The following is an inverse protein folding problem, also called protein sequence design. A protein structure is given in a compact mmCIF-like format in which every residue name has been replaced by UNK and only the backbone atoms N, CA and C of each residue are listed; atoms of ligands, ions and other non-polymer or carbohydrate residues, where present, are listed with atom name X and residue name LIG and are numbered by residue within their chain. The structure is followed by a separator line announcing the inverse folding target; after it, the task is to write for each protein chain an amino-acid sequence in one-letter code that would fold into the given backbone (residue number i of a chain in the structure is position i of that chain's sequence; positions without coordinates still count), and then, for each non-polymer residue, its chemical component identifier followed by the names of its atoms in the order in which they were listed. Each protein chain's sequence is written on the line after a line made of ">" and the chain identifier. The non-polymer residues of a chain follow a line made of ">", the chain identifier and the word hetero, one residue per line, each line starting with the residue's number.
data_IF_436408178634
#
_entry.id   IF_436408178634
#
_cell.length_a   1.000
_cell.length_b   1.000
_cell.length_c   1.000
_cell.angle_alpha   90.00
_cell.angle_beta   90.00
_cell.angle_gamma   90.00
#
_symmetry.space_group_name_H-M   'P 1'
#
loop_
_entity.id
_entity.type
_entity.pdbx_description
1 polymer ?
#
# COMPACT_ATOMS: atom_id res chain seq x y z
N UNK A 1 -14.43 -35.00 -1.12
CA UNK A 1 -15.45 -33.53 -1.03
C UNK A 1 -14.28 -32.27 -0.86
N UNK A 2 -13.22 -31.22 -2.19
CA UNK A 2 -12.33 -30.64 -1.71
C UNK A 2 -13.97 -29.36 -1.32
N UNK A 3 -13.69 -28.77 0.28
CA UNK A 3 -14.38 -27.05 0.30
C UNK A 3 -13.81 -26.31 -0.30
N UNK A 4 -14.10 -25.93 -1.57
CA UNK A 4 -13.91 -24.53 -2.15
C UNK A 4 -14.43 -23.77 -1.41
N UNK A 5 -13.22 -23.26 -0.32
CA UNK A 5 -13.37 -21.94 0.62
C UNK A 5 -13.32 -20.89 -0.44
N UNK A 6 -14.55 -20.74 -1.47
CA UNK A 6 -14.52 -19.20 -2.25
C UNK A 6 -14.14 -17.89 -0.97
N UNK A 7 -13.12 -17.19 -1.08
CA UNK A 7 -12.90 -16.25 -0.43
C UNK A 7 -13.56 -14.95 -0.58
N UNK A 8 -14.26 -14.78 0.78
CA UNK A 8 -15.43 -14.04 0.72
C UNK A 8 -15.06 -12.62 -0.34
N UNK A 9 -15.90 -11.94 -0.79
CA UNK A 9 -15.82 -10.29 -1.92
C UNK A 9 -15.32 -9.69 -0.87
N UNK A 10 -14.48 -8.63 -1.94
CA UNK A 10 -14.04 -7.71 -1.46
C UNK A 10 -14.31 -6.44 -2.29
N UNK A 11 -13.36 -5.09 -1.50
CA UNK A 11 -13.74 -3.86 -2.28
C UNK A 11 -12.68 -3.28 -1.88
N UNK A 12 -12.42 -2.44 -2.81
CA UNK A 12 -11.10 -1.35 -2.75
C UNK A 12 -11.57 0.12 -2.31
N UNK A 13 -10.87 0.68 -1.57
CA UNK A 13 -11.07 2.11 -1.58
C UNK A 13 -9.92 3.31 -1.29
N UNK A 14 -9.51 4.27 -1.39
CA UNK A 14 -8.67 5.24 -0.93
C UNK A 14 -8.80 5.12 0.55
N UNK A 15 -7.25 4.73 1.29
CA UNK A 15 -6.78 4.67 2.61
C UNK A 15 -6.37 6.43 2.69
N UNK A 16 -6.46 6.62 4.20
CA UNK A 16 -5.81 7.89 4.59
C UNK A 16 -4.01 7.63 4.68
N UNK A 17 -3.56 8.47 3.84
CA UNK A 17 -1.33 8.53 4.25
C UNK A 17 -1.26 8.77 5.15
N UNK A 18 -0.33 7.62 5.59
CA UNK A 18 0.30 7.73 7.25
C UNK A 18 1.14 8.85 7.06
N UNK A 19 1.57 9.55 5.87
CA UNK A 19 2.09 10.79 5.80
C UNK A 19 1.99 11.25 4.76
N UNK A 20 2.80 12.91 4.72
CA UNK A 20 2.03 14.13 3.92
C UNK A 20 2.36 13.16 2.53
N UNK A 21 1.60 13.86 1.42
CA UNK A 21 1.72 13.25 -0.15
C UNK A 21 2.76 13.70 -0.17
N UNK A 22 4.17 13.15 -1.09
CA UNK A 22 5.34 13.21 -1.49
C UNK A 22 5.75 12.91 -0.50
N UNK A 23 6.08 12.28 0.78
CA UNK A 23 6.36 12.21 1.43
C UNK A 23 7.85 11.25 0.63
N UNK A 24 9.14 11.33 1.14
CA UNK A 24 9.69 10.28 0.19
C UNK A 24 10.00 9.13 1.75
N UNK A 25 9.42 7.95 0.70
CA UNK A 25 9.76 6.84 1.65
C UNK A 25 10.73 5.55 1.39
N UNK A 26 11.33 4.19 2.08
CA UNK A 26 12.16 3.87 1.44
C UNK A 26 11.18 2.20 1.97
N UNK A 27 11.27 1.08 0.53
CA UNK A 27 10.90 -0.02 0.53
C UNK A 27 11.85 -1.16 0.73
N UNK A 28 11.58 -1.59 2.14
CA UNK A 28 12.19 -2.09 3.11
C UNK A 28 12.80 -3.31 2.73
N UNK A 29 12.32 -4.21 1.64
CA UNK A 29 12.10 -5.39 1.36
C UNK A 29 13.42 -5.37 -0.38
N UNK A 30 12.95 -3.96 -1.48
CA UNK A 30 13.82 -3.90 -2.34
C UNK A 30 15.04 -2.87 -2.44
N UNK A 31 15.10 -2.22 -1.19
CA UNK A 31 16.06 -1.23 -1.35
C UNK A 31 15.77 0.02 -1.64
N UNK A 32 14.91 0.28 -1.95
CA UNK A 32 14.11 1.45 -3.24
C UNK A 32 13.35 2.54 -2.65
N UNK A 33 13.25 3.79 -2.90
CA UNK A 33 13.24 4.87 -2.45
C UNK A 33 12.58 5.74 -3.69
N UNK A 34 11.27 6.12 -3.25
CA UNK A 34 9.86 6.92 -3.51
C UNK A 34 9.16 7.79 -2.44
N UNK A 35 8.25 8.59 -3.57
CA UNK A 35 7.55 9.38 -3.17
C UNK A 35 5.87 8.82 -2.52
N UNK A 36 6.08 8.81 -1.59
CA UNK A 36 4.48 8.12 -1.07
C UNK A 36 3.16 9.44 -1.77
N UNK A 37 2.49 8.42 -2.94
CA UNK A 37 1.64 9.36 -3.74
C UNK A 37 0.10 8.80 -3.66
N UNK A 38 0.24 7.36 -2.71
CA UNK A 38 -1.61 6.88 -2.67
C UNK A 38 -1.53 5.74 -1.86
N UNK A 39 -2.42 5.62 -1.01
CA UNK A 39 -2.63 4.35 -0.28
C UNK A 39 -4.59 3.74 -0.90
N UNK A 40 -3.84 2.17 -1.18
CA UNK A 40 -5.47 1.70 -1.39
C UNK A 40 -5.53 0.61 -0.34
N UNK A 41 -6.66 0.64 0.30
CA UNK A 41 -7.08 -0.30 0.89
C UNK A 41 -8.22 -1.27 0.49
N UNK A 42 -7.83 -2.66 0.85
CA UNK A 42 -8.73 -3.67 0.37
C UNK A 42 -9.73 -4.12 1.65
N UNK A 43 -11.02 -3.67 1.48
CA UNK A 43 -11.84 -4.55 2.15
C UNK A 43 -12.88 -5.18 1.98
N UNK A 44 -13.08 -6.85 3.01
CA UNK A 44 -14.15 -7.22 2.76
C UNK A 44 -15.66 -6.64 2.53
N UNK A 45 -16.30 -7.04 1.84
CA UNK A 45 -17.80 -6.21 1.28
C UNK A 45 -18.78 -6.38 2.72
N UNK A 46 -18.67 -7.76 3.24
CA UNK A 46 -19.27 -7.30 4.30
C UNK A 46 -18.31 -6.95 5.70
N UNK A 47 -19.42 -5.97 6.50
CA UNK A 47 -18.61 -5.94 7.73
C UNK A 47 -16.92 -4.96 7.72
N UNK A 48 -16.85 -4.67 6.32
CA UNK A 48 -16.01 -3.75 6.08
C UNK A 48 -14.50 -3.65 7.02
N UNK A 49 -13.96 -5.24 6.54
CA UNK A 49 -13.12 -6.13 7.32
C UNK A 49 -11.95 -5.35 6.99
N UNK A 50 -10.68 -5.09 7.11
CA UNK A 50 -9.47 -4.69 6.35
C UNK A 50 -8.45 -5.59 6.20
N UNK A 51 -8.66 -6.05 4.51
CA UNK A 51 -7.59 -7.07 4.54
C UNK A 51 -6.54 -6.75 4.04
N UNK A 52 -5.77 -6.24 3.09
CA UNK A 52 -4.69 -5.38 3.15
C UNK A 52 -4.79 -3.87 2.85
N UNK A 53 -3.51 -2.98 2.93
CA UNK A 53 -2.73 -1.67 2.43
C UNK A 53 -1.69 -1.53 1.87
N UNK A 54 -2.33 -1.33 0.26
CA UNK A 54 -1.24 -1.37 -0.78
C UNK A 54 -0.98 0.44 -0.81
N UNK A 55 0.60 0.78 -0.42
CA UNK A 55 0.99 1.99 -0.92
C UNK A 55 1.38 1.96 -2.42
N UNK A 56 1.14 3.12 -3.08
CA UNK A 56 1.87 3.63 -4.19
C UNK A 56 2.60 4.70 -4.05
N UNK A 57 3.89 4.29 -4.87
CA UNK A 57 5.45 5.24 -4.51
C UNK A 57 5.86 5.54 -6.61
N UNK A 58 5.85 7.07 -6.16
CA UNK A 58 7.13 6.91 -7.43
C UNK A 58 8.52 7.24 -7.26
N UNK A 59 8.87 6.93 -7.79
CA UNK A 59 10.39 7.55 -7.73
C UNK A 59 10.78 8.71 -8.10
N UNK A 60 11.58 9.50 -7.41
CA UNK A 60 11.99 10.91 -7.42
C UNK A 60 12.87 11.11 -8.41
N UNK A 61 12.31 12.26 -9.31
CA UNK A 61 12.97 12.60 -10.78
C UNK A 61 12.12 11.87 -11.71
N UNK A 62 11.00 11.24 -11.26
CA UNK A 62 10.49 10.47 -12.09
C UNK A 62 10.95 8.81 -12.81
N UNK A 63 10.01 8.19 -13.59
CA UNK A 63 9.99 6.43 -13.90
C UNK A 63 8.88 6.16 -13.64
N UNK A 64 9.35 4.77 -13.33
CA UNK A 64 8.14 3.40 -13.07
C UNK A 64 7.63 3.85 -11.90
N UNK A 65 6.03 4.00 -11.79
CA UNK A 65 5.72 3.62 -10.46
C UNK A 65 5.44 2.39 -9.85
N UNK A 66 5.22 2.04 -8.90
CA UNK A 66 5.41 0.59 -7.96
C UNK A 66 4.55 0.85 -7.08
N UNK A 67 3.84 -0.52 -6.65
CA UNK A 67 3.16 -0.49 -5.19
C UNK A 67 3.75 -1.44 -4.33
N UNK A 68 3.75 -1.08 -3.15
CA UNK A 68 4.28 -2.26 -2.04
C UNK A 68 2.70 -2.25 -0.84
N UNK A 69 3.10 -3.66 0.06
CA UNK A 69 2.46 -3.25 1.10
C UNK A 69 2.81 -2.07 1.88
N UNK A 70 1.89 -1.27 2.53
CA UNK A 70 2.14 -0.04 3.53
C UNK A 70 3.14 -1.09 4.87
N UNK A 71 2.73 -1.95 5.35
CA UNK A 71 3.55 -2.63 6.47
C UNK A 71 5.25 -2.31 6.05
N UNK A 72 5.75 -2.11 4.76
CA UNK A 72 6.67 -2.37 4.26
C UNK A 72 7.51 -0.86 3.86
N UNK A 73 7.00 0.15 4.13
CA UNK A 73 7.33 1.53 3.76
C UNK A 73 7.62 2.21 5.27
N UNK A 74 8.91 2.82 4.84
CA UNK A 74 9.37 3.50 6.07
C UNK A 74 9.89 5.29 5.62
N UNK A 75 9.47 6.01 6.61
CA UNK A 75 9.81 7.83 6.54
C UNK A 75 11.62 7.65 6.13
N UNK A 76 12.06 8.34 5.18
CA UNK A 76 13.45 8.55 5.07
C UNK A 76 13.61 9.26 6.31
N UNK A 77 12.80 10.67 6.53
CA UNK A 77 13.28 11.51 7.41
C UNK A 77 13.70 10.87 9.11
N UNK A 78 13.13 9.52 9.49
CA UNK A 78 13.35 9.15 10.91
C UNK A 78 14.73 8.45 10.74
N UNK A 79 15.56 8.57 10.18
CA UNK A 79 16.74 7.62 9.84
C UNK A 79 18.36 8.78 10.07
#
# INVERSE_FOLDING_TARGET
>A
MAQTHEKPPTMLSHGELPYPHGTLVEDTKHDRTGELVGLIEEHTKEGRKLVSQTAYLRPKGGGTEWETPLARIQSVENR
#
